data_IF_224887956070
#
_entry.id   IF_224887956070
#
_cell.length_a   1.000
_cell.length_b   1.000
_cell.length_c   1.000
_cell.angle_alpha   90.00
_cell.angle_beta   90.00
_cell.angle_gamma   90.00
#
_symmetry.space_group_name_H-M   'P 1'
#
loop_
_entity.id
_entity.type
_entity.pdbx_description
1 polymer ?
#
# COMPACT_ATOMS: atom_id res chain seq x y z
N UNK A 1 0.33 -17.46 8.35
CA UNK A 1 0.63 -17.28 9.86
C UNK A 1 -1.00 -16.92 10.75
N UNK A 2 -1.24 -17.82 11.61
CA UNK A 2 -2.76 -17.25 12.36
C UNK A 2 -2.63 -15.87 13.56
N UNK A 3 -2.94 -14.74 12.83
CA UNK A 3 -2.81 -13.50 13.60
C UNK A 3 -4.05 -13.36 14.43
N UNK A 4 -3.85 -13.99 15.98
CA UNK A 4 -4.64 -14.12 16.89
C UNK A 4 -4.66 -12.39 17.01
N UNK A 5 -5.85 -11.47 17.84
CA UNK A 5 -5.46 -10.08 18.03
C UNK A 5 -4.48 -9.48 18.89
N UNK A 6 -4.03 -10.51 19.64
CA UNK A 6 -2.85 -10.55 20.46
C UNK A 6 -1.47 -10.66 20.00
N UNK A 7 -1.81 -11.15 18.43
CA UNK A 7 -0.23 -11.21 17.82
C UNK A 7 -0.68 -9.90 17.40
N UNK A 8 -1.45 -9.64 16.29
CA UNK A 8 -2.01 -8.26 15.98
C UNK A 8 -1.04 -6.68 16.56
N UNK A 9 -1.49 -6.62 18.20
CA UNK A 9 -1.34 -5.53 18.81
C UNK A 9 0.11 -5.91 19.38
N UNK A 10 0.57 -7.22 19.43
CA UNK A 10 1.84 -7.09 19.56
C UNK A 10 3.16 -6.96 18.13
N UNK A 11 2.27 -7.38 17.09
CA UNK A 11 3.58 -6.94 16.23
C UNK A 11 3.24 -5.63 15.55
N UNK A 12 2.50 -4.61 16.01
CA UNK A 12 2.25 -3.39 16.40
C UNK A 12 3.22 -2.68 17.24
N UNK A 13 2.89 -3.35 18.56
CA UNK A 13 4.20 -2.20 19.36
C UNK A 13 5.63 -2.91 18.72
N UNK A 14 5.91 -4.01 18.20
CA UNK A 14 7.32 -3.98 17.98
C UNK A 14 7.68 -3.73 17.07
N UNK A 15 6.56 -3.10 15.56
CA UNK A 15 7.65 -2.37 14.92
C UNK A 15 7.63 -0.16 15.37
N UNK A 16 6.20 -0.36 16.07
CA UNK A 16 6.25 1.05 17.12
C UNK A 16 7.83 1.28 17.65
N UNK A 17 8.27 0.54 18.33
CA UNK A 17 9.55 0.42 19.05
C UNK A 17 10.26 0.79 18.03
N UNK A 18 10.65 -0.47 17.28
CA UNK A 18 11.61 -0.36 16.63
C UNK A 18 11.68 1.60 15.19
N UNK A 19 10.29 1.80 14.61
CA UNK A 19 10.18 3.24 14.51
C UNK A 19 10.82 4.21 15.53
N UNK A 20 10.47 4.27 16.51
CA UNK A 20 10.72 5.18 17.64
C UNK A 20 11.72 5.30 18.03
N UNK A 21 12.99 4.21 17.98
CA UNK A 21 13.91 4.17 18.39
C UNK A 21 15.10 5.01 17.27
N UNK A 22 14.31 4.37 16.16
CA UNK A 22 14.99 5.34 14.82
C UNK A 22 15.31 6.77 14.65
N UNK A 23 14.19 7.07 14.84
CA UNK A 23 14.03 8.37 15.37
C UNK A 23 14.43 9.11 16.39
N UNK A 24 14.40 8.48 17.83
CA UNK A 24 15.00 8.99 18.68
C UNK A 24 16.91 9.16 18.64
N UNK A 25 17.46 7.86 17.46
CA UNK A 25 18.77 8.08 17.42
C UNK A 25 19.17 9.05 16.68
N UNK A 26 18.23 9.25 15.31
CA UNK A 26 18.64 10.22 14.43
C UNK A 26 18.62 11.75 14.95
N UNK A 27 17.39 12.27 15.83
CA UNK A 27 17.14 13.18 16.60
C UNK A 27 17.99 13.77 17.50
N UNK A 28 18.12 12.28 18.40
CA UNK A 28 19.45 12.68 19.40
C UNK A 28 20.41 12.70 18.72
N UNK A 29 21.34 12.24 17.77
CA UNK A 29 22.63 12.41 17.12
C UNK A 29 22.93 13.95 16.55
N UNK A 30 21.22 14.76 15.95
CA UNK A 30 21.52 15.82 15.54
C UNK A 30 21.68 16.88 17.00
N UNK A 31 20.76 16.54 18.01
CA UNK A 31 20.70 17.22 19.07
C UNK A 31 22.29 17.33 19.47
N UNK A 32 22.78 16.43 19.96
CA UNK A 32 24.16 15.85 20.36
C UNK A 32 25.28 16.81 19.25
N UNK A 33 25.15 17.23 18.02
CA UNK A 33 25.86 17.71 17.03
C UNK A 33 25.58 19.43 17.27
N UNK A 34 24.72 19.48 17.66
CA UNK A 34 24.35 21.20 17.67
C UNK A 34 25.12 21.49 19.42
N UNK A 35 24.65 20.60 20.26
CA UNK A 35 25.33 20.75 21.80
C UNK A 35 26.83 20.56 21.36
N UNK A 36 27.56 19.66 21.11
CA UNK A 36 29.10 20.03 21.12
C UNK A 36 29.11 21.58 19.77
N UNK A 37 28.67 22.13 19.10
CA UNK A 37 28.49 22.77 18.44
C UNK A 37 28.51 24.09 19.66
N UNK A 38 27.90 24.08 19.82
CA UNK A 38 27.29 25.17 21.47
C UNK A 38 28.41 25.61 22.10
N UNK A 39 28.65 24.28 22.87
CA UNK A 39 29.81 24.26 23.77
C UNK A 39 31.42 24.81 23.31
N UNK A 40 31.64 24.18 21.86
CA UNK A 40 32.67 24.37 21.22
C UNK A 40 32.81 25.96 21.29
N UNK A 41 32.01 26.92 20.78
CA UNK A 41 31.56 28.18 20.82
C UNK A 41 31.74 28.83 22.15
N UNK A 42 31.13 28.55 23.20
CA UNK A 42 31.82 28.77 24.10
C UNK A 42 32.99 28.68 24.88
N UNK A 43 33.72 27.92 24.46
CA UNK A 43 35.12 28.14 24.66
C UNK A 43 35.74 28.66 23.73
N UNK A 44 35.50 29.43 23.11
CA UNK A 44 35.96 30.47 21.98
C UNK A 44 36.80 29.74 20.53
N UNK A 45 36.88 27.94 20.59
CA UNK A 45 37.60 27.62 19.64
C UNK A 45 37.41 28.21 18.07
N UNK A 46 38.29 28.30 17.48
CA UNK A 46 38.45 28.95 15.89
C UNK A 46 37.53 27.85 15.07
N UNK A 47 36.39 28.72 14.34
CA UNK A 47 35.31 28.19 13.59
C UNK A 47 36.10 26.88 12.26
N UNK A 48 37.53 27.58 11.99
CA UNK A 48 37.87 26.31 11.18
C UNK A 48 38.23 25.24 11.85
N UNK A 49 38.31 24.87 13.07
CA UNK A 49 38.06 23.78 13.66
C UNK A 49 37.47 23.67 14.36
N UNK A 50 36.09 23.95 14.27
CA UNK A 50 35.11 23.22 14.79
C UNK A 50 34.35 22.72 13.36
N UNK A 51 34.29 23.46 12.44
CA UNK A 51 33.69 22.60 11.06
C UNK A 51 34.68 21.35 10.71
N UNK A 52 36.04 21.43 10.70
CA UNK A 52 36.75 20.26 10.68
C UNK A 52 36.32 19.08 11.47
N UNK A 53 35.53 19.43 12.28
CA UNK A 53 35.38 17.82 12.91
C UNK A 53 33.36 17.84 12.54
N UNK A 54 33.23 18.73 13.05
CA UNK A 54 31.86 18.34 12.57
C UNK A 54 31.11 18.37 10.92
N UNK A 55 31.58 18.70 10.44
CA UNK A 55 31.31 18.42 9.02
C UNK A 55 31.50 16.93 8.56
N UNK A 56 32.81 15.78 8.71
CA UNK A 56 32.82 14.65 8.74
C UNK A 56 31.89 13.64 9.90
N UNK A 57 31.35 14.29 10.66
CA UNK A 57 30.57 13.62 11.53
C UNK A 57 29.10 13.70 10.86
N UNK A 58 28.70 14.93 10.33
CA UNK A 58 27.48 14.96 9.59
C UNK A 58 27.33 14.57 8.55
N UNK A 59 28.76 14.44 7.72
CA UNK A 59 28.36 13.36 6.48
C UNK A 59 28.44 11.80 7.16
N UNK A 60 28.97 11.01 8.32
CA UNK A 60 28.72 10.19 8.25
C UNK A 60 27.54 9.88 8.70
N UNK A 61 26.91 11.16 9.79
CA UNK A 61 25.38 10.89 10.41
C UNK A 61 24.45 10.70 8.72
N UNK A 62 24.48 11.30 7.85
CA UNK A 62 23.89 11.45 6.37
C UNK A 62 23.96 9.97 6.09
N UNK A 63 25.37 9.32 5.74
CA UNK A 63 25.26 8.36 5.55
C UNK A 63 24.44 7.43 5.68
N UNK A 64 24.78 7.50 6.84
CA UNK A 64 24.07 6.21 7.79
C UNK A 64 22.30 6.08 7.75
N UNK A 65 21.94 7.62 7.38
CA UNK A 65 20.34 7.99 7.30
C UNK A 65 20.18 6.87 5.83
N UNK A 66 20.93 7.83 4.90
CA UNK A 66 20.56 6.97 3.51
C UNK A 66 20.53 5.46 3.50
N UNK A 67 21.56 4.33 4.51
CA UNK A 67 22.10 3.15 4.29
C UNK A 67 20.46 2.57 5.16
N UNK A 68 20.05 3.29 5.89
CA UNK A 68 19.05 2.61 7.01
C UNK A 68 17.64 3.26 6.66
N UNK A 69 17.63 4.44 5.99
CA UNK A 69 16.19 4.78 5.07
C UNK A 69 15.06 3.92 4.90
N UNK A 70 15.75 2.81 3.87
CA UNK A 70 15.05 1.79 3.43
C UNK A 70 14.34 0.72 4.74
N UNK A 71 14.96 0.42 5.52
CA UNK A 71 14.33 -0.24 6.94
C UNK A 71 13.42 0.48 7.82
N UNK A 72 13.79 1.64 8.05
CA UNK A 72 12.84 2.74 8.53
C UNK A 72 11.28 2.75 7.65
N UNK A 73 11.36 2.91 6.37
CA UNK A 73 10.62 2.91 5.26
C UNK A 73 9.75 1.41 5.87
N UNK A 74 10.00 0.20 5.45
CA UNK A 74 9.61 -0.91 6.02
C UNK A 74 9.06 -0.90 6.72
N UNK A 75 9.59 -0.22 8.69
CA UNK A 75 8.82 -0.25 10.14
C UNK A 75 7.88 0.43 9.59
N UNK A 76 7.62 1.61 8.92
CA UNK A 76 6.26 2.10 9.03
C UNK A 76 5.34 1.44 7.81
N UNK A 77 5.75 1.36 6.82
CA UNK A 77 4.64 -0.09 6.12
C UNK A 77 4.06 -0.89 7.07
N UNK A 78 4.75 -1.94 7.59
CA UNK A 78 4.35 -2.58 8.93
C UNK A 78 3.48 -2.04 9.64
N UNK A 79 3.98 -0.74 10.29
CA UNK A 79 3.09 -0.04 11.22
C UNK A 79 1.53 0.07 10.54
N UNK A 80 1.60 0.78 9.26
CA UNK A 80 0.41 1.17 9.01
C UNK A 80 -0.54 -0.14 8.40
N UNK A 81 -0.26 -1.14 7.93
CA UNK A 81 -0.72 -2.46 7.94
C UNK A 81 -1.30 -3.19 8.98
N UNK A 82 -0.56 -2.94 9.87
CA UNK A 82 -1.41 -3.01 11.43
C UNK A 82 -1.74 -2.64 12.05
N UNK A 83 -2.28 -1.39 12.14
CA UNK A 83 -3.06 -0.09 12.04
C UNK A 83 -4.47 -0.30 11.40
N UNK A 84 -4.49 -0.95 9.90
CA UNK A 84 -5.38 -1.21 8.96
C UNK A 84 -6.00 -2.55 9.90
N UNK A 85 -5.00 -3.31 10.24
CA UNK A 85 -5.90 -5.15 10.91
C UNK A 85 -6.84 -4.61 11.95
N UNK A 86 -6.19 -3.28 13.33
CA UNK A 86 -7.15 -3.16 14.16
C UNK A 86 -8.69 -2.05 13.99
N UNK A 87 -7.98 -1.60 12.78
CA UNK A 87 -9.27 -0.36 12.22
C UNK A 87 -10.18 -1.19 11.18
N UNK A 88 -9.60 -1.88 11.56
CA UNK A 88 -10.95 -3.22 10.20
C UNK A 88 -12.13 -2.77 10.26
N UNK A 89 -13.38 -2.60 9.13
CA UNK A 89 -14.60 -2.34 9.00
C UNK A 89 -15.01 -3.30 8.59
N UNK A 90 -14.91 -4.60 8.51
CA UNK A 90 -15.24 -5.72 8.16
C UNK A 90 -15.92 -5.65 6.28
N UNK A 91 -17.08 -6.77 6.88
CA UNK A 91 -17.71 -6.80 5.04
C UNK A 91 -18.62 -5.65 5.29
N UNK A 92 -19.04 -5.81 3.89
CA UNK A 92 -20.14 -4.57 3.81
C UNK A 92 -21.27 -5.12 2.62
N UNK A 93 -22.42 -4.53 2.74
CA UNK A 93 -22.98 -5.01 1.94
C UNK A 93 -22.77 -4.14 0.14
N UNK A 94 -22.99 -5.30 -0.84
CA UNK A 94 -22.65 -4.63 -1.97
C UNK A 94 -24.14 -4.52 -2.88
N UNK A 95 -24.16 -3.48 -3.14
CA UNK A 95 -25.85 -3.40 -4.44
C UNK A 95 -25.68 -3.95 -5.19
N UNK A 96 -24.38 -4.11 -5.80
CA UNK A 96 -24.35 -4.16 -7.45
C UNK A 96 -23.64 -5.60 -6.83
N UNK A 97 -23.98 -7.13 -7.84
CA UNK A 97 -23.20 -8.10 -7.60
C UNK A 97 -21.85 -8.13 -8.42
N UNK A 98 -20.73 -8.27 -7.78
CA UNK A 98 -19.28 -7.93 -8.64
C UNK A 98 -19.35 -9.83 -9.66
N UNK A 99 -18.78 -9.67 -10.77
CA UNK A 99 -18.93 -11.24 -11.67
C UNK A 99 -20.03 -11.49 -12.70
N UNK A 100 -21.20 -10.03 -12.34
CA UNK A 100 -22.37 -10.00 -13.24
C UNK A 100 -21.64 -9.63 -14.62
N UNK A 101 -22.60 -9.64 -15.38
CA UNK A 101 -22.13 -9.43 -17.11
C UNK A 101 -22.55 -7.94 -16.99
N UNK A 102 -23.49 -7.18 -16.27
CA UNK A 102 -23.19 -5.67 -16.49
C UNK A 102 -21.92 -5.55 -15.75
N UNK A 103 -21.95 -5.92 -14.24
CA UNK A 103 -20.40 -5.35 -14.13
C UNK A 103 -18.91 -5.61 -14.67
N UNK A 104 -19.07 -6.22 -15.82
CA UNK A 104 -17.96 -6.78 -16.32
C UNK A 104 -17.86 -5.40 -17.94
N UNK A 105 -19.22 -5.83 -18.44
CA UNK A 105 -19.83 -4.39 -19.20
C UNK A 105 -19.27 -2.99 -18.46
N UNK A 106 -19.48 -2.66 -17.31
CA UNK A 106 -19.28 -1.40 -16.84
C UNK A 106 -17.48 -0.99 -16.73
N UNK A 107 -17.20 -2.09 -16.85
CA UNK A 107 -15.67 -2.13 -16.41
C UNK A 107 -14.96 -1.86 -17.76
N UNK A 108 -15.60 -2.23 -18.51
CA UNK A 108 -14.98 -2.11 -20.07
C UNK A 108 -15.46 -0.84 -20.49
N UNK A 109 -16.61 -0.12 -20.26
CA UNK A 109 -16.92 1.38 -20.47
C UNK A 109 -15.92 2.51 -19.63
N UNK A 110 -15.72 2.04 -18.69
CA UNK A 110 -15.20 2.93 -17.67
C UNK A 110 -13.23 2.95 -17.98
N UNK A 111 -13.48 2.43 -19.70
CA UNK A 111 -11.83 2.32 -20.16
C UNK A 111 -10.72 1.38 -20.11
N UNK A 112 -11.34 -0.07 -19.38
CA UNK A 112 -10.25 -0.89 -19.28
C UNK A 112 -10.46 -2.55 -20.29
N UNK A 113 -9.38 -2.89 -20.45
CA UNK A 113 -9.31 -3.56 -21.46
C UNK A 113 -8.56 -4.79 -21.16
N UNK A 114 -9.09 -6.00 -21.75
CA UNK A 114 -8.31 -7.24 -21.68
C UNK A 114 -7.77 -7.13 -21.95
N UNK A 115 -6.54 -7.27 -20.66
CA UNK A 115 -4.90 -8.21 -21.28
C UNK A 115 -4.92 -9.74 -21.18
N UNK A 116 -5.71 -10.20 -20.44
CA UNK A 116 -5.31 -11.79 -20.69
C UNK A 116 -6.84 -12.67 -19.81
N UNK A 117 -6.88 -13.97 -20.55
CA UNK A 117 -7.91 -14.39 -20.27
C UNK A 117 -7.77 -16.29 -20.14
N UNK A 118 -7.66 -17.18 -18.99
CA UNK A 118 -7.69 -18.43 -19.29
C UNK A 118 -8.93 -18.98 -18.42
N UNK A 119 -8.72 -20.47 -17.80
CA UNK A 119 -9.70 -20.98 -17.50
C UNK A 119 -9.54 -20.77 -15.76
N UNK A 120 -8.94 -19.90 -15.54
CA UNK A 120 -8.27 -19.76 -13.53
C UNK A 120 -9.22 -18.44 -13.34
N UNK A 121 -8.74 -17.71 -14.47
CA UNK A 121 -8.42 -15.94 -14.44
C UNK A 121 -8.55 -15.34 -15.61
N UNK A 122 -9.32 -14.09 -15.43
CA UNK A 122 -9.90 -12.81 -16.26
C UNK A 122 -8.73 -11.66 -15.66
N UNK A 123 -8.21 -11.07 -16.49
CA UNK A 123 -7.47 -9.65 -16.16
C UNK A 123 -8.19 -8.31 -16.89
N UNK A 124 -8.50 -7.92 -16.16
CA UNK A 124 -8.75 -6.21 -16.99
C UNK A 124 -7.15 -5.43 -16.44
N UNK A 125 -6.79 -3.98 -17.68
CA UNK A 125 -5.93 -3.60 -17.05
C UNK A 125 -6.10 -1.65 -18.00
N UNK A 126 -5.69 -0.77 -17.78
CA UNK A 126 -5.67 0.64 -17.81
C UNK A 126 -4.49 1.15 -17.28
N UNK A 127 -3.73 1.77 -18.20
CA UNK A 127 -2.86 3.03 -18.02
C UNK A 127 -3.29 4.23 -18.18
N UNK A 128 -2.94 4.96 -16.60
CA UNK A 128 -3.87 6.27 -16.58
C UNK A 128 -2.39 7.28 -16.63
N UNK A 129 -2.21 8.37 -17.71
CA UNK A 129 -1.43 9.13 -17.54
C UNK A 129 -1.43 10.15 -15.80
N UNK A 130 -2.28 10.43 -15.36
CA UNK A 130 -2.64 11.35 -14.41
C UNK A 130 -3.60 10.96 -13.34
N UNK A 131 -3.96 10.55 -12.32
CA UNK A 131 -5.35 10.34 -11.47
C UNK A 131 -5.49 11.51 -10.85
N UNK A 132 -7.13 11.73 -11.48
CA UNK A 132 -7.52 13.30 -11.26
C UNK A 132 -7.77 13.57 -9.65
N UNK A 133 -7.77 12.98 -8.97
CA UNK A 133 -8.02 13.06 -7.25
C UNK A 133 -6.15 13.22 -6.75
N UNK A 134 -5.15 12.96 -7.54
CA UNK A 134 -3.76 12.98 -7.24
C UNK A 134 -2.76 14.08 -7.83
N UNK A 135 -2.63 15.23 -7.27
CA UNK A 135 -1.79 16.38 -8.24
C UNK A 135 -0.64 15.93 -8.46
N UNK A 136 0.43 14.84 -8.16
CA UNK A 136 1.48 14.21 -8.47
C UNK A 136 1.22 12.67 -8.25
N UNK A 137 0.42 12.55 -9.18
CA UNK A 137 0.31 10.62 -9.41
C UNK A 137 1.36 10.10 -10.38
N UNK A 138 1.91 10.64 -11.34
CA UNK A 138 2.57 10.37 -12.32
C UNK A 138 1.32 9.29 -13.15
N UNK A 139 1.96 8.37 -14.36
CA UNK A 139 1.36 7.35 -14.96
C UNK A 139 1.53 6.14 -13.86
N UNK A 140 0.37 5.67 -14.15
CA UNK A 140 -0.12 4.56 -13.42
C UNK A 140 -1.00 3.40 -13.96
N UNK A 141 -0.76 2.24 -13.23
CA UNK A 141 -1.05 0.93 -14.02
C UNK A 141 -2.21 0.52 -13.36
N UNK A 142 -3.76 0.38 -13.21
CA UNK A 142 -4.36 -0.52 -12.65
C UNK A 142 -4.89 -1.52 -12.99
N UNK A 143 -4.94 -2.87 -12.58
CA UNK A 143 -4.94 -4.12 -13.42
C UNK A 143 -5.73 -4.38 -11.65
N UNK A 144 -7.36 -5.30 -12.75
CA UNK A 144 -8.22 -5.79 -11.73
C UNK A 144 -8.29 -7.34 -12.44
N UNK A 145 -8.28 -8.03 -11.28
CA UNK A 145 -7.85 -9.44 -11.36
C UNK A 145 -8.97 -10.17 -10.84
N UNK A 146 -9.33 -11.33 -11.47
CA UNK A 146 -10.82 -12.17 -11.13
C UNK A 146 -10.44 -13.60 -11.34
N UNK A 147 -10.85 -13.90 -10.19
CA UNK A 147 -10.96 -15.52 -9.93
C UNK A 147 -11.88 -15.86 -10.56
N UNK A 148 -11.81 -17.25 -10.81
CA UNK A 148 -13.32 -17.81 -11.55
C UNK A 148 -12.86 -19.26 -10.59
N UNK A 149 -12.03 -19.36 -9.67
CA UNK A 149 -12.48 -20.25 -8.58
C UNK A 149 -12.10 -20.10 -7.35
N UNK A 150 -12.46 -20.85 -6.48
CA UNK A 150 -11.97 -20.27 -4.57
C UNK A 150 -10.72 -20.69 -4.30
N UNK A 151 -9.95 -21.33 -4.82
CA UNK A 151 -8.50 -22.24 -4.33
C UNK A 151 -7.80 -21.38 -5.41
N UNK A 152 -7.91 -20.26 -6.52
CA UNK A 152 -6.78 -20.02 -7.23
C UNK A 152 -6.10 -18.77 -6.32
N UNK A 153 -4.50 -18.94 -6.65
CA UNK A 153 -3.88 -18.36 -5.84
C UNK A 153 -3.31 -16.78 -6.82
N UNK A 154 -3.63 -15.84 -6.51
CA UNK A 154 -3.23 -14.44 -6.70
C UNK A 154 -1.64 -14.65 -6.73
N UNK A 155 -1.16 -14.89 -6.48
CA UNK A 155 0.67 -14.73 -6.59
C UNK A 155 1.26 -15.65 -6.58
N UNK A 156 0.88 -16.55 -8.00
CA UNK A 156 1.65 -17.77 -8.87
C UNK A 156 2.32 -16.80 -9.72
N UNK A 157 3.35 -17.61 -10.10
CA UNK A 157 4.50 -17.11 -10.94
C UNK A 157 3.22 -16.92 -12.05
N UNK A 158 2.58 -17.17 -12.84
CA UNK A 158 1.63 -17.13 -14.06
C UNK A 158 1.14 -15.64 -14.38
N UNK A 159 0.71 -15.82 -13.15
CA UNK A 159 0.42 -14.04 -12.80
C UNK A 159 0.99 -13.09 -12.41
N UNK A 160 2.21 -13.06 -12.00
CA UNK A 160 3.15 -11.93 -12.37
C UNK A 160 3.94 -12.02 -13.78
N UNK A 161 4.24 -13.17 -14.19
CA UNK A 161 4.95 -13.35 -15.74
C UNK A 161 3.46 -12.08 -16.27
N UNK A 162 2.39 -12.15 -16.15
CA UNK A 162 1.28 -11.79 -17.28
C UNK A 162 1.34 -10.36 -16.88
N UNK A 163 1.36 -9.89 -15.80
CA UNK A 163 1.40 -8.58 -15.49
C UNK A 163 2.75 -7.96 -15.72
N UNK A 164 4.05 -8.63 -15.75
CA UNK A 164 5.32 -8.29 -16.05
C UNK A 164 5.04 -7.62 -17.30
N UNK A 165 4.43 -9.39 -18.59
CA UNK A 165 4.47 -8.67 -19.91
C UNK A 165 3.55 -7.49 -20.04
N UNK A 166 2.41 -7.47 -19.32
CA UNK A 166 1.79 -6.10 -19.93
C UNK A 166 2.53 -5.05 -19.43
N UNK A 167 3.22 -4.78 -18.49
CA UNK A 167 3.90 -3.05 -18.29
C UNK A 167 5.08 -3.31 -19.52
N UNK A 168 5.78 -4.36 -19.35
CA UNK A 168 6.92 -4.30 -20.65
C UNK A 168 6.46 -3.76 -21.85
N UNK A 169 5.32 -4.50 -22.36
CA UNK A 169 4.46 -4.06 -23.63
C UNK A 169 4.48 -2.60 -23.80
N UNK A 170 4.04 -1.68 -23.04
CA UNK A 170 3.57 -0.51 -22.66
C UNK A 170 4.62 0.71 -23.20
N UNK A 171 4.24 1.25 -24.43
CA UNK A 171 5.63 2.17 -24.98
C UNK A 171 5.87 3.51 -23.95
N UNK A 172 5.38 3.54 -22.87
CA UNK A 172 6.04 4.54 -21.83
C UNK A 172 6.30 3.79 -20.37
N UNK A 173 6.41 2.60 -20.36
CA UNK A 173 7.13 1.71 -19.33
C UNK A 173 8.12 2.26 -18.15
N UNK A 174 8.48 2.95 -18.70
CA UNK A 174 9.71 3.95 -17.51
C UNK A 174 9.41 5.02 -16.71
N UNK A 175 7.40 4.95 -17.40
CA UNK A 175 6.93 6.41 -16.46
C UNK A 175 6.07 6.04 -15.75
N UNK A 176 5.71 4.69 -15.78
CA UNK A 176 4.64 3.76 -15.16
C UNK A 176 5.52 3.93 -13.61
N UNK A 177 5.63 4.24 -13.08
CA UNK A 177 6.12 3.94 -11.37
C UNK A 177 5.01 3.53 -10.07
N UNK A 178 3.96 3.30 -10.83
CA UNK A 178 2.73 2.60 -9.70
C UNK A 178 1.84 1.77 -10.34
N UNK A 179 2.01 0.62 -9.83
CA UNK A 179 1.02 -0.41 -9.63
C UNK A 179 0.12 -0.72 -8.83
N UNK A 180 -1.24 -0.54 -9.00
CA UNK A 180 -2.09 -0.58 -8.35
C UNK A 180 -2.97 -1.93 -8.76
N UNK A 181 -3.43 -2.70 -8.16
CA UNK A 181 -4.14 -4.18 -8.45
C UNK A 181 -5.48 -4.32 -7.52
N UNK A 182 -6.30 -5.20 -7.84
CA UNK A 182 -7.43 -5.39 -6.99
C UNK A 182 -7.56 -6.66 -7.84
N UNK A 183 -7.58 -7.54 -6.73
CA UNK A 183 -7.76 -9.35 -7.09
C UNK A 183 -8.95 -10.09 -6.29
N UNK A 184 -10.18 -9.94 -7.13
CA UNK A 184 -11.27 -10.41 -6.60
C UNK A 184 -11.48 -11.69 -6.49
N UNK A 185 -12.21 -12.59 -5.71
CA UNK A 185 -12.11 -13.96 -5.61
C UNK A 185 -13.66 -13.92 -4.45
N UNK A 186 -14.62 -14.84 -5.23
CA UNK A 186 -16.26 -15.44 -5.15
C UNK A 186 -15.49 -16.32 -3.79
N UNK A 187 -15.99 -16.22 -2.48
CA UNK A 187 -16.21 -16.85 -1.43
C UNK A 187 -17.94 -17.60 -0.78
N UNK A 188 -18.10 -18.47 -0.06
CA UNK A 188 -19.29 -18.71 -0.03
C UNK A 188 -19.51 -18.29 1.43
N UNK A 189 -18.70 -17.90 2.61
CA UNK A 189 -18.88 -17.39 3.57
C UNK A 189 -18.23 -16.72 3.58
N UNK A 190 -17.62 -15.83 4.58
CA UNK A 190 -16.90 -15.00 5.71
C UNK A 190 -16.71 -15.68 7.19
N UNK A 191 -15.38 -16.73 6.76
CA UNK A 191 -15.44 -16.98 8.28
C UNK A 191 -13.43 -16.14 8.49
N UNK A 192 -12.93 -16.67 9.69
CA UNK A 192 -11.39 -16.47 9.93
C UNK A 192 -10.01 -16.84 8.79
N UNK A 193 -10.75 -17.96 8.39
CA UNK A 193 -9.07 -18.35 6.99
C UNK A 193 -9.72 -17.22 5.88
N UNK A 194 -10.64 -17.31 5.24
CA UNK A 194 -11.11 -16.21 4.13
C UNK A 194 -10.93 -14.71 4.56
N UNK A 195 -11.29 -14.39 5.67
CA UNK A 195 -10.63 -12.92 5.97
C UNK A 195 -8.76 -12.89 6.23
N UNK A 196 -8.36 -14.19 6.69
CA UNK A 196 -6.40 -14.06 6.63
C UNK A 196 -6.16 -14.21 5.64
N UNK A 197 -6.54 -14.86 4.15
CA UNK A 197 -6.37 -14.30 2.87
C UNK A 197 -7.07 -13.34 2.62
N UNK A 198 -7.78 -12.53 2.97
CA UNK A 198 -8.20 -11.08 2.19
C UNK A 198 -7.52 -10.14 2.82
N UNK A 199 -6.44 -10.38 4.08
CA UNK A 199 -5.94 -9.13 4.93
C UNK A 199 -4.58 -9.53 4.31
N UNK A 200 -4.14 -10.64 3.20
CA UNK A 200 -2.63 -10.80 2.56
C UNK A 200 -2.39 -9.52 1.81
N UNK A 201 -2.65 -8.74 1.71
CA UNK A 201 -2.34 -7.28 0.73
C UNK A 201 -0.84 -6.76 0.76
N UNK A 202 -0.81 -6.47 -0.48
CA UNK A 202 0.53 -5.99 -0.23
C UNK A 202 0.57 -4.25 -0.30
N UNK A 203 1.11 -3.44 0.14
CA UNK A 203 1.40 -2.31 -0.09
C UNK A 203 2.69 -1.41 -0.24
N UNK A 204 3.74 -2.11 -0.76
CA UNK A 204 5.01 -1.27 -0.93
C UNK A 204 5.06 -0.24 -1.60
N UNK A 205 5.78 0.45 -0.95
CA UNK A 205 6.18 1.85 -0.88
C UNK A 205 7.98 2.43 -0.91
N UNK A 206 8.62 3.03 -2.22
CA UNK A 206 9.94 2.99 -2.23
C UNK A 206 9.83 4.04 -3.40
N UNK A 207 10.30 5.36 -2.17
CA UNK A 207 10.33 6.45 -3.29
C UNK A 207 9.37 7.24 -3.65
N UNK A 208 8.98 7.46 -4.77
CA UNK A 208 7.53 7.24 -6.12
C UNK A 208 7.09 6.43 -6.50
N UNK A 209 7.93 4.83 -5.88
CA UNK A 209 7.72 3.50 -6.45
C UNK A 209 6.30 2.85 -5.71
N UNK A 210 5.25 3.05 -6.27
CA UNK A 210 4.09 2.40 -5.58
C UNK A 210 3.61 0.73 -5.61
N UNK A 211 3.52 -0.21 -5.43
CA UNK A 211 3.30 -1.66 -5.72
C UNK A 211 2.44 -1.76 -4.36
N UNK A 212 1.15 -1.79 -5.16
CA UNK A 212 -0.52 -2.29 -4.24
C UNK A 212 -1.57 -3.23 -4.57
N UNK A 213 -1.19 -4.36 -3.75
CA UNK A 213 -2.45 -5.59 -4.44
C UNK A 213 -3.13 -5.49 -3.27
N UNK A 214 -4.25 -5.26 -3.82
CA UNK A 214 -6.33 -5.15 -2.19
C UNK A 214 -6.78 -6.30 -2.87
N UNK A 215 -6.75 -7.82 -2.03
CA UNK A 215 -7.72 -8.43 -2.11
C UNK A 215 -9.07 -8.01 -1.86
N UNK A 216 -10.13 -9.11 -2.94
CA UNK A 216 -11.02 -8.42 -3.17
C UNK A 216 -12.39 -9.39 -2.66
N UNK A 217 -13.11 -10.10 -1.47
CA UNK A 217 -13.61 -11.13 -1.42
C UNK A 217 -14.88 -10.83 -1.94
N UNK A 218 -15.74 -11.32 -2.39
CA UNK A 218 -17.13 -11.22 -2.59
C UNK A 218 -17.87 -12.41 -2.06
N UNK A 219 -18.95 -12.41 -1.36
CA UNK A 219 -19.66 -13.45 -1.27
C UNK A 219 -21.09 -13.38 -1.49
N UNK A 220 -21.52 -14.80 -1.79
CA UNK A 220 -22.28 -14.30 -3.04
C UNK A 220 -23.60 -14.96 -2.22
N UNK A 221 -23.68 -15.45 -1.25
CA UNK A 221 -24.79 -16.02 -0.15
C UNK A 221 -25.54 -14.47 0.52
N UNK A 222 -24.70 -13.63 0.69
CA UNK A 222 -24.93 -12.52 1.41
C UNK A 222 -25.00 -11.11 0.71
N UNK A 223 -24.41 -11.28 -0.66
CA UNK A 223 -24.31 -9.98 -1.56
C UNK A 223 -23.42 -8.63 -0.68
N UNK A 224 -22.62 -9.36 0.35
CA UNK A 224 -21.23 -8.73 1.14
C UNK A 224 -20.11 -8.71 -0.26
N UNK A 225 -19.35 -7.73 0.14
CA UNK A 225 -17.70 -7.64 -0.11
C UNK A 225 -17.00 -7.55 1.27
N UNK A 226 -15.60 -7.74 1.04
CA UNK A 226 -14.79 -7.63 2.36
C UNK A 226 -13.66 -7.41 1.60
N UNK A 227 -13.07 -6.07 1.90
CA UNK A 227 -11.22 -5.80 1.47
C UNK A 227 -10.83 -5.13 2.84
N UNK A 228 -9.71 -4.99 3.31
CA UNK A 228 -8.99 -4.50 3.95
C UNK A 228 -9.05 -3.06 3.98
N UNK A 229 -9.74 -2.36 5.25
CA UNK A 229 -9.83 -1.09 5.18
C UNK A 229 -9.93 -0.51 6.19
N UNK A 230 -9.13 0.62 6.66
CA UNK A 230 -9.21 0.96 7.86
C UNK A 230 -10.37 1.97 8.22
N UNK A 231 -11.06 2.21 9.15
CA UNK A 231 -11.99 3.04 9.45
C UNK A 231 -11.53 4.53 9.58
N UNK A 232 -10.14 4.51 10.23
CA UNK A 232 -9.82 6.12 10.57
C UNK A 232 -8.70 6.84 9.64
N UNK A 233 -7.72 5.69 8.96
CA UNK A 233 -6.76 6.80 8.25
C UNK A 233 -6.41 5.36 6.82
N UNK A 234 -6.62 5.99 5.47
CA UNK A 234 -5.60 5.04 4.47
C UNK A 234 -4.44 5.23 4.71
N UNK A 235 -3.44 4.13 4.62
CA UNK A 235 -2.15 4.40 4.71
C UNK A 235 -1.26 5.11 3.81
N UNK A 236 -2.01 5.28 2.31
CA UNK A 236 -1.58 6.25 1.26
C UNK A 236 -2.92 6.47 0.49
N UNK A 237 -2.68 7.63 -0.43
CA UNK A 237 -3.69 8.07 -1.10
C UNK A 237 -4.04 6.97 -2.26
N UNK A 238 -3.18 6.20 -2.84
CA UNK A 238 -3.53 5.74 -4.09
C UNK A 238 -4.16 3.87 -3.29
N UNK A 239 -3.99 3.33 -1.79
CA UNK A 239 -4.70 2.58 -1.76
C UNK A 239 -6.02 3.45 -1.06
N UNK A 240 -6.38 4.65 -1.00
CA UNK A 240 -7.17 5.19 -0.96
C UNK A 240 -8.56 5.29 -1.78
N UNK A 241 -7.48 5.34 -3.46
CA UNK A 241 -8.29 5.49 -5.07
C UNK A 241 -8.42 4.06 -5.00
N UNK A 242 -7.98 3.10 -5.13
CA UNK A 242 -8.13 1.54 -4.84
C UNK A 242 -9.83 1.41 -4.14
N UNK A 243 -9.53 1.98 -2.83
CA UNK A 243 -11.20 1.95 -1.79
C UNK A 243 -11.81 2.47 -2.91
N UNK A 244 -12.22 3.76 -3.09
CA UNK A 244 -13.28 4.39 -3.65
C UNK A 244 -13.37 3.42 -5.23
N UNK A 245 -13.06 2.84 -5.92
CA UNK A 245 -13.08 2.22 -7.07
C UNK A 245 -13.84 0.99 -6.43
N UNK A 246 -13.04 0.30 -5.68
CA UNK A 246 -14.06 -1.18 -5.02
C UNK A 246 -15.53 -0.64 -4.93
N UNK A 247 -15.71 0.88 -4.40
CA UNK A 247 -16.96 1.58 -3.49
C UNK A 247 -18.21 1.59 -4.68
N UNK A 248 -16.86 2.56 -6.11
CA UNK A 248 -17.68 2.78 -7.07
C UNK A 248 -18.57 1.70 -7.89
N UNK A 249 -17.59 0.12 -7.91
CA UNK A 249 -18.38 -0.19 -8.70
C UNK A 249 -18.87 -1.57 -7.86
N UNK A 250 -18.97 -1.23 -5.97
CA UNK A 250 -20.03 -2.26 -5.43
C UNK A 250 -21.29 -1.39 -5.19
N UNK A 251 -21.38 0.19 -5.84
CA UNK A 251 -22.50 0.83 -6.00
C UNK A 251 -22.73 1.24 -4.71
N UNK A 252 -22.05 1.21 -3.54
CA UNK A 252 -22.01 1.91 -2.48
C UNK A 252 -21.27 3.15 -2.58
N UNK A 253 -22.44 4.42 -1.82
CA UNK A 253 -22.82 5.19 -1.64
C UNK A 253 -21.35 5.84 -0.55
N UNK A 254 -20.57 6.52 -0.96
CA UNK A 254 -19.22 7.12 -0.23
C UNK A 254 -20.37 7.96 0.53
N UNK A 255 -20.35 8.01 1.61
CA UNK A 255 -21.07 8.78 3.20
C UNK A 255 -19.37 9.48 3.58
N UNK A 256 -19.79 10.56 3.50
CA UNK A 256 -18.40 11.68 3.51
C UNK A 256 -17.21 10.84 4.58
N UNK A 257 -16.54 9.99 4.03
CA UNK A 257 -15.54 9.49 5.59
C UNK A 257 -14.53 10.70 5.86
N UNK A 258 -14.71 11.04 6.53
CA UNK A 258 -13.63 12.19 6.75
C UNK A 258 -11.79 12.44 6.67
N UNK A 259 -11.52 13.20 6.28
CA UNK A 259 -10.11 14.11 6.29
C UNK A 259 -9.71 13.63 5.12
N UNK A 260 -9.42 14.03 4.14
CA UNK A 260 -8.24 14.99 2.97
C UNK A 260 -7.37 15.33 4.21
N UNK A 261 -6.00 15.05 4.51
CA UNK A 261 -5.30 15.50 4.96
C UNK A 261 -4.14 14.78 4.47
#
# INVERSE_FOLDING_TARGET
MGTNSLDIQKQYQYYLKKRNHFLFFIIGSVFVLALIYIILLQFQIDDSIILTIQLPLAVILSVYILIKKQKFNYYVMQLEYYTMLKDDLGPIHAPVSFFSKSFVEKIQEDGYHEGYQNKDFILYYQFIPKLKNIVKSGHVLIVLLFAKHPKFDFYSDEVDKIIQNLYMNYKDEKKVRKQLVLQFKKYESFDLDVKMDLDGIINFKAADNYLIHLNVGYFTKTNEIYYLRPKTRFPNKYYYVLSELIQHYAGIKNEETHEKK
#
